data_IF_932277027638
#
_entry.id   IF_932277027638
#
_cell.length_a   1.000
_cell.length_b   1.000
_cell.length_c   1.000
_cell.angle_alpha   90.00
_cell.angle_beta   90.00
_cell.angle_gamma   90.00
#
_symmetry.space_group_name_H-M   'P 1'
#
loop_
_entity.id
_entity.type
_entity.pdbx_description
1 polymer ?
#
# COMPACT_ATOMS: atom_id res chain seq x y z
N UNK A 1 2.00 10.78 7.18
CA UNK A 1 3.50 11.91 6.95
C UNK A 1 3.91 12.68 7.62
N UNK A 2 3.62 13.48 9.01
CA UNK A 2 4.28 14.05 10.09
C UNK A 2 4.88 13.33 11.01
N UNK A 3 4.32 11.94 11.41
CA UNK A 3 5.21 11.25 12.57
C UNK A 3 6.67 10.56 11.32
N UNK A 4 6.54 10.24 9.91
CA UNK A 4 7.68 10.21 9.79
C UNK A 4 8.72 11.09 9.62
N UNK A 5 8.20 12.03 9.19
CA UNK A 5 9.57 13.05 9.03
C UNK A 5 9.83 13.52 10.57
N UNK A 6 8.79 13.49 11.39
CA UNK A 6 9.59 13.82 12.82
C UNK A 6 10.65 12.75 13.16
N UNK A 7 10.17 11.42 12.65
CA UNK A 7 10.88 9.65 13.28
C UNK A 7 12.10 10.21 12.79
N UNK A 8 12.07 10.94 10.92
CA UNK A 8 13.26 10.67 10.67
C UNK A 8 14.18 11.76 10.61
N UNK A 9 14.04 13.03 11.67
CA UNK A 9 15.00 14.10 12.16
C UNK A 9 15.38 13.76 13.33
N UNK A 10 14.69 13.03 14.26
CA UNK A 10 15.37 12.57 15.83
C UNK A 10 16.07 11.32 15.59
N UNK A 11 16.13 10.35 14.42
CA UNK A 11 16.78 10.02 14.18
C UNK A 11 18.53 10.05 13.56
N UNK A 12 19.42 9.30 14.00
CA UNK A 12 20.79 9.27 13.70
C UNK A 12 21.04 9.22 12.85
N UNK A 13 20.59 7.72 12.28
CA UNK A 13 21.10 7.26 11.04
C UNK A 13 19.36 6.31 10.63
N UNK A 14 19.49 6.53 9.42
CA UNK A 14 17.82 6.11 8.93
C UNK A 14 18.43 5.31 7.80
N UNK A 15 17.66 4.10 7.33
CA UNK A 15 17.80 2.79 6.10
C UNK A 15 16.60 3.05 5.74
N UNK A 16 15.95 3.21 4.55
CA UNK A 16 14.96 2.70 3.70
C UNK A 16 15.23 1.43 3.05
N UNK A 17 14.70 0.90 3.15
CA UNK A 17 14.40 -1.00 2.54
C UNK A 17 12.90 -1.09 1.74
N UNK A 18 13.47 -1.52 0.61
CA UNK A 18 12.78 -1.91 -0.64
C UNK A 18 13.17 -3.65 -1.03
N UNK A 19 11.66 -4.36 -0.87
CA UNK A 19 12.00 -5.72 -1.51
C UNK A 19 12.50 -5.43 -2.58
N UNK A 20 12.56 -6.56 -3.13
CA UNK A 20 12.87 -7.08 -4.43
C UNK A 20 12.50 -6.77 -5.89
N UNK A 21 11.36 -7.07 -5.31
CA UNK A 21 9.92 -7.08 -6.49
C UNK A 21 9.56 -5.50 -6.41
N UNK A 22 10.51 -4.33 -5.91
CA UNK A 22 9.86 -3.12 -5.84
C UNK A 22 9.90 -2.50 -7.07
N UNK A 23 8.36 -1.86 -7.39
CA UNK A 23 8.54 -1.28 -8.20
C UNK A 23 8.97 0.27 -8.51
N UNK A 24 9.37 0.85 -9.65
CA UNK A 24 9.92 2.04 -9.70
C UNK A 24 9.23 3.57 -9.07
N UNK A 25 7.82 2.99 -8.96
CA UNK A 25 7.21 4.22 -8.09
C UNK A 25 7.35 3.94 -6.31
N UNK A 26 7.85 2.76 -6.23
CA UNK A 26 8.48 2.98 -4.69
C UNK A 26 9.70 3.42 -4.55
N UNK A 27 10.42 2.72 -5.20
CA UNK A 27 12.07 3.64 -5.92
C UNK A 27 12.13 4.98 -5.55
N UNK A 28 11.25 5.58 -6.21
CA UNK A 28 11.10 7.04 -6.65
C UNK A 28 10.68 7.70 -5.68
N UNK A 29 9.32 6.87 -4.78
CA UNK A 29 8.96 7.09 -3.29
C UNK A 29 10.28 7.35 -1.88
N UNK A 30 10.81 6.20 -2.08
CA UNK A 30 12.00 6.46 -1.27
C UNK A 30 13.10 6.97 -1.43
N UNK A 31 13.53 7.66 -2.57
CA UNK A 31 14.40 8.97 -2.89
C UNK A 31 13.58 10.28 -2.70
N UNK A 32 12.55 10.23 -2.68
CA UNK A 32 11.73 11.38 -1.99
C UNK A 32 12.28 11.67 -0.49
N UNK A 33 11.82 10.42 0.13
CA UNK A 33 11.73 10.57 1.60
C UNK A 33 13.51 10.99 2.03
N UNK A 34 14.65 10.28 1.09
CA UNK A 34 15.95 10.17 0.93
C UNK A 34 16.29 11.88 0.86
N UNK A 35 15.85 12.43 -0.14
CA UNK A 35 15.69 13.94 0.11
C UNK A 35 15.74 14.78 0.88
N UNK A 36 15.23 14.09 2.51
CA UNK A 36 14.86 15.18 3.51
C UNK A 36 16.31 15.13 4.55
N UNK A 37 17.00 14.13 4.17
CA UNK A 37 18.20 14.72 4.97
C UNK A 37 19.08 13.30 3.95
N UNK A 38 19.69 13.53 2.88
CA UNK A 38 20.73 12.69 2.37
C UNK A 38 22.00 11.82 2.73
N UNK A 39 22.59 12.71 3.93
CA UNK A 39 23.50 12.22 4.59
C UNK A 39 23.05 11.14 5.63
N UNK A 40 21.94 11.11 6.52
CA UNK A 40 21.86 10.23 7.09
C UNK A 40 20.76 9.11 6.62
N UNK A 41 20.30 8.85 5.47
CA UNK A 41 19.07 8.23 4.66
C UNK A 41 20.06 7.29 3.81
N UNK A 42 20.36 5.74 3.84
CA UNK A 42 20.49 5.20 3.28
C UNK A 42 19.48 4.63 2.85
N UNK A 43 19.81 4.13 1.20
CA UNK A 43 18.47 3.35 0.37
C UNK A 43 18.95 2.16 0.09
N UNK A 44 18.33 0.86 0.97
CA UNK A 44 18.60 -0.42 0.11
C UNK A 44 17.56 -0.60 -0.51
N UNK A 45 18.18 -1.27 -2.06
CA UNK A 45 16.93 -1.25 -3.56
C UNK A 45 17.64 -2.14 -3.80
N UNK A 46 17.09 -3.35 -4.31
CA UNK A 46 17.32 -4.38 -5.93
C UNK A 46 18.44 -3.89 -6.51
N UNK A 47 19.14 -4.34 -6.81
CA UNK A 47 20.68 -3.64 -7.30
C UNK A 47 19.76 -3.40 -9.00
N UNK A 48 18.97 -4.06 -9.56
CA UNK A 48 18.79 -3.39 -10.98
C UNK A 48 17.86 -2.00 -10.87
N UNK A 49 17.53 -1.82 -9.93
CA UNK A 49 16.88 -0.37 -9.47
C UNK A 49 18.48 0.72 -8.87
N UNK A 50 18.86 0.32 -8.58
CA UNK A 50 20.37 1.12 -8.47
C UNK A 50 20.54 1.48 -9.77
N UNK A 51 21.35 0.27 -10.55
CA UNK A 51 21.48 0.46 -11.92
C UNK A 51 20.74 1.10 -12.64
N UNK A 52 19.26 0.98 -12.47
CA UNK A 52 18.39 1.88 -13.77
C UNK A 52 18.47 3.24 -13.62
N UNK A 53 18.70 3.92 -12.44
CA UNK A 53 18.43 4.91 -11.81
C UNK A 53 19.43 5.65 -10.70
N UNK A 54 20.94 5.54 -10.58
CA UNK A 54 21.83 5.89 -10.11
C UNK A 54 22.59 7.34 -11.09
N UNK A 55 22.27 6.79 -12.32
CA UNK A 55 22.46 8.22 -13.04
C UNK A 55 21.71 9.28 -13.10
N UNK A 56 20.11 9.14 -13.73
CA UNK A 56 19.54 9.70 -13.22
C UNK A 56 19.82 10.73 -11.92
N UNK A 57 19.90 10.54 -10.86
CA UNK A 57 19.48 11.06 -9.43
C UNK A 57 20.74 11.32 -8.81
N UNK A 58 21.98 11.03 -9.29
CA UNK A 58 23.33 11.04 -8.22
C UNK A 58 23.29 9.99 -6.77
N UNK A 59 22.63 9.10 -7.79
CA UNK A 59 22.58 8.48 -5.86
C UNK A 59 23.81 7.74 -5.60
N UNK A 60 24.37 7.82 -4.27
CA UNK A 60 25.71 7.26 -4.19
C UNK A 60 25.52 6.11 -3.37
N UNK A 61 25.81 5.29 -4.16
CA UNK A 61 25.86 3.57 -3.29
C UNK A 61 25.85 3.42 -1.89
N UNK A 62 25.22 3.19 -1.76
CA UNK A 62 25.45 2.86 -0.22
C UNK A 62 26.58 1.70 -0.10
N UNK A 63 27.23 2.32 0.95
CA UNK A 63 28.40 1.35 1.64
C UNK A 63 28.02 0.22 2.07
N UNK A 64 28.45 -0.84 1.69
CA UNK A 64 28.22 -2.06 2.55
C UNK A 64 29.10 -2.83 3.10
N UNK A 65 28.70 -3.21 4.66
CA UNK A 65 29.33 -3.48 5.17
C UNK A 65 29.97 -5.30 5.02
N UNK A 66 31.00 -6.05 4.36
CA UNK A 66 30.94 -7.34 4.50
C UNK A 66 31.91 -8.05 6.25
N UNK A 67 30.90 -9.06 6.53
CA UNK A 67 31.21 -9.29 7.77
C UNK A 67 32.14 -10.86 7.47
N UNK A 68 33.52 -10.88 7.90
CA UNK A 68 34.07 -12.04 7.97
C UNK A 68 33.58 -13.17 9.81
N UNK A 69 33.38 -13.51 9.46
CA UNK A 69 32.61 -13.98 11.16
C UNK A 69 33.28 -15.70 11.40
N UNK A 70 34.11 -15.97 12.62
CA UNK A 70 34.95 -17.16 13.22
C UNK A 70 34.36 -17.15 14.54
N UNK A 71 33.29 -18.51 14.61
CA UNK A 71 33.22 -19.08 15.58
C UNK A 71 34.30 -19.45 16.72
N UNK A 72 35.09 -18.93 17.64
CA UNK A 72 36.09 -18.67 18.12
C UNK A 72 36.18 -19.92 19.43
N UNK A 73 34.93 -20.72 19.56
CA UNK A 73 34.22 -21.45 20.87
C UNK A 73 34.62 -22.77 19.87
N UNK A 74 34.57 -22.75 18.28
CA UNK A 74 35.00 -24.04 17.62
C UNK A 74 36.75 -23.78 17.01
N UNK A 75 36.62 -22.90 16.50
CA UNK A 75 38.55 -22.67 16.03
C UNK A 75 38.95 -21.48 16.80
N UNK A 76 39.83 -21.22 17.82
CA UNK A 76 40.38 -20.11 19.14
C UNK A 76 40.95 -19.77 17.85
N UNK A 77 41.08 -18.29 17.60
CA UNK A 77 41.79 -17.43 16.99
C UNK A 77 42.73 -16.91 18.13
N UNK A 78 44.51 -16.67 17.97
CA UNK A 78 45.15 -16.44 18.64
C UNK A 78 45.94 -15.14 18.35
N UNK A 79 45.80 -14.98 17.21
CA UNK A 79 46.60 -13.69 16.61
C UNK A 79 46.01 -13.65 15.14
N UNK A 80 45.57 -12.61 14.93
CA UNK A 80 44.97 -11.80 13.49
C UNK A 80 45.64 -10.76 12.83
N UNK A 81 46.53 -10.78 11.83
CA UNK A 81 47.30 -9.95 11.17
C UNK A 81 46.38 -10.10 9.94
N UNK A 82 46.75 -8.93 8.85
CA UNK A 82 46.63 -8.63 7.62
C UNK A 82 47.15 -7.69 6.96
N UNK A 83 47.65 -8.54 5.33
CA UNK A 83 48.18 -7.05 4.86
C UNK A 83 47.16 -6.75 3.44
N UNK A 84 47.33 -6.05 2.94
CA UNK A 84 46.26 -4.89 2.15
C UNK A 84 47.96 -5.01 1.05
N UNK A 85 47.93 -6.01 -0.22
CA UNK A 85 48.40 -6.03 -1.57
C UNK A 85 47.47 -4.63 -2.49
N UNK A 86 47.75 -4.67 -3.68
CA UNK A 86 47.66 -3.39 -4.65
C UNK A 86 45.97 -4.19 -4.94
N UNK A 87 45.56 -5.49 -5.10
CA UNK A 87 44.70 -6.33 -5.82
C UNK A 87 44.27 -7.07 -4.74
N UNK A 88 44.65 -7.37 -3.68
CA UNK A 88 44.15 -8.30 -2.42
C UNK A 88 44.11 -8.23 -0.95
N UNK A 89 43.15 -8.59 -0.26
CA UNK A 89 43.06 -7.86 1.37
C UNK A 89 43.47 -9.79 1.57
N UNK A 90 44.97 -9.80 2.01
CA UNK A 90 44.98 -11.58 2.88
C UNK A 90 44.89 -11.64 4.10
N UNK A 91 44.53 -12.10 4.57
CA UNK A 91 44.21 -12.36 6.54
C UNK A 91 44.68 -13.61 6.83
N UNK A 92 45.59 -13.28 7.65
CA UNK A 92 46.21 -14.48 8.67
C UNK A 92 45.49 -14.52 9.65
N UNK A 93 45.51 -16.18 10.02
CA UNK A 93 44.88 -16.29 11.41
C UNK A 93 45.47 -17.01 11.88
N UNK A 94 46.56 -17.05 13.17
CA UNK A 94 47.14 -17.84 13.88
C UNK A 94 46.84 -18.61 14.91
N UNK A 95 46.51 -19.90 15.02
CA UNK A 95 46.02 -20.60 15.64
C UNK A 95 46.81 -21.82 15.98
N UNK A 96 46.42 -22.46 17.43
CA UNK A 96 46.98 -23.51 17.70
C UNK A 96 46.44 -25.42 17.36
N UNK A 97 45.64 -24.76 17.03
CA UNK A 97 44.88 -26.25 16.90
C UNK A 97 44.22 -26.46 15.01
N UNK A 98 44.21 -27.50 14.22
CA UNK A 98 43.98 -27.87 12.93
C UNK A 98 42.03 -26.49 12.62
N UNK A 99 42.63 -25.70 11.93
CA UNK A 99 41.24 -24.39 11.56
C UNK A 99 39.97 -25.22 11.01
N UNK A 100 38.78 -25.05 11.69
CA UNK A 100 37.63 -25.74 10.89
C UNK A 100 37.10 -24.63 10.36
N UNK A 101 36.87 -25.02 8.97
CA UNK A 101 36.51 -24.23 7.89
C UNK A 101 34.88 -23.77 8.50
N UNK A 102 33.83 -24.93 8.89
CA UNK A 102 32.75 -24.10 9.21
C UNK A 102 32.84 -23.55 10.79
N UNK A 103 33.35 -23.28 10.95
CA UNK A 103 33.48 -21.76 11.93
C UNK A 103 33.28 -20.63 11.57
N UNK A 104 33.87 -21.04 9.99
CA UNK A 104 33.68 -19.68 9.03
C UNK A 104 32.40 -19.19 8.64
N UNK A 105 31.76 -17.96 8.69
CA UNK A 105 30.95 -17.25 7.74
C UNK A 105 31.10 -16.33 7.23
N UNK A 106 30.40 -16.04 6.39
CA UNK A 106 30.19 -14.72 5.38
C UNK A 106 28.70 -13.62 5.64
N UNK A 107 29.00 -12.76 5.65
CA UNK A 107 27.57 -11.69 5.66
C UNK A 107 27.64 -10.57 5.46
N UNK A 108 26.87 -10.15 4.41
CA UNK A 108 27.14 -8.56 4.17
C UNK A 108 25.68 -7.75 5.45
N UNK A 109 26.49 -7.19 6.07
CA UNK A 109 25.70 -6.52 7.00
C UNK A 109 25.48 -4.84 6.70
N UNK A 110 23.83 -4.59 6.72
CA UNK A 110 23.76 -3.66 7.35
C UNK A 110 23.98 -2.33 7.45
N UNK A 111 24.77 -1.46 7.32
CA UNK A 111 24.97 -0.73 8.52
C UNK A 111 24.47 0.29 9.38
N UNK A 112 24.81 0.67 10.60
CA UNK A 112 24.21 0.75 11.91
C UNK A 112 23.40 1.89 11.66
N UNK A 113 22.13 1.36 12.40
CA UNK A 113 21.13 2.43 11.80
C UNK A 113 20.14 2.20 13.51
N UNK A 114 19.42 3.79 13.80
CA UNK A 114 18.26 3.50 14.72
C UNK A 114 17.20 4.06 14.48
N UNK A 115 16.73 3.71 12.96
CA UNK A 115 15.47 4.03 11.99
C UNK A 115 15.25 3.21 10.97
N UNK A 116 14.68 1.78 11.03
CA UNK A 116 14.42 1.51 9.47
C UNK A 116 13.26 1.78 9.55
N UNK A 117 12.80 1.99 7.68
CA UNK A 117 11.48 2.35 7.37
C UNK A 117 11.71 1.06 6.16
N UNK A 118 10.84 0.22 6.38
CA UNK A 118 10.19 -0.65 5.31
C UNK A 118 9.34 0.04 4.18
N UNK A 119 9.40 -0.11 3.02
CA UNK A 119 8.00 0.34 1.76
C UNK A 119 8.30 -0.80 0.75
N UNK A 120 6.50 -0.85 -0.07
CA UNK A 120 6.53 -1.37 -1.18
C UNK A 120 6.44 -2.82 -0.76
N UNK A 121 6.70 -3.30 0.54
CA UNK A 121 5.86 -4.42 1.15
C UNK A 121 4.90 -4.62 1.18
N UNK A 122 4.20 -5.76 0.74
CA UNK A 122 2.48 -6.44 0.36
C UNK A 122 2.30 -6.82 1.98
N UNK A 123 2.79 -6.52 3.15
CA UNK A 123 2.29 -6.57 3.86
C UNK A 123 2.95 -6.46 5.21
N UNK A 124 3.20 -6.08 6.61
CA UNK A 124 4.01 -5.56 7.89
C UNK A 124 4.68 -7.12 7.99
N UNK A 125 4.07 -8.21 7.91
CA UNK A 125 4.53 -9.72 8.11
C UNK A 125 6.04 -10.04 7.31
N UNK A 126 5.33 -9.75 5.99
CA UNK A 126 6.62 -9.48 4.83
C UNK A 126 7.77 -8.77 5.11
N UNK A 127 7.22 -7.48 5.72
CA UNK A 127 8.83 -6.57 5.84
C UNK A 127 8.95 -7.17 7.12
N UNK A 128 8.65 -7.78 8.36
CA UNK A 128 9.46 -7.82 9.43
C UNK A 128 10.07 -9.31 9.17
N UNK A 129 9.86 -9.98 8.27
CA UNK A 129 10.26 -11.33 7.76
C UNK A 129 11.93 -10.97 7.12
N UNK A 130 12.00 -10.02 5.86
CA UNK A 130 12.73 -9.76 5.60
C UNK A 130 13.59 -9.08 6.23
N UNK A 131 13.56 -8.51 7.27
CA UNK A 131 14.26 -7.76 8.62
C UNK A 131 14.74 -9.00 9.09
N UNK A 132 14.28 -10.04 9.37
CA UNK A 132 14.92 -10.78 10.48
C UNK A 132 15.94 -11.64 9.19
N UNK A 133 15.80 -11.63 8.64
CA UNK A 133 16.84 -12.23 7.27
C UNK A 133 18.24 -11.64 6.96
N UNK A 134 17.92 -9.83 7.75
CA UNK A 134 19.14 -8.87 7.28
C UNK A 134 19.85 -9.02 8.61
N UNK A 135 21.21 -9.08 8.62
CA UNK A 135 21.90 -9.54 9.76
C UNK A 135 22.11 -8.07 9.86
N UNK A 136 21.96 -7.51 11.23
CA UNK A 136 22.34 -6.36 11.46
C UNK A 136 22.67 -5.76 12.96
N UNK A 137 23.07 -4.52 13.52
CA UNK A 137 23.09 -4.38 14.47
C UNK A 137 22.69 -3.81 15.30
N UNK A 138 22.11 -4.10 16.70
CA UNK A 138 21.28 -3.42 17.80
C UNK A 138 20.01 -3.46 17.86
N UNK A 139 19.28 -2.11 18.56
CA UNK A 139 17.85 -2.17 18.56
C UNK A 139 17.70 -1.01 17.42
N UNK A 140 17.14 -1.11 16.01
CA UNK A 140 16.36 -0.02 15.71
C UNK A 140 15.08 0.03 15.79
N UNK A 141 14.30 1.38 15.67
CA UNK A 141 12.81 1.54 15.61
C UNK A 141 12.86 1.18 14.06
N UNK A 142 11.22 0.56 13.73
CA UNK A 142 11.14 0.00 12.68
C UNK A 142 9.56 0.78 12.06
N UNK A 143 9.90 1.37 11.38
CA UNK A 143 8.41 2.14 10.74
C UNK A 143 8.03 1.10 9.42
N UNK A 144 7.05 0.60 8.89
CA UNK A 144 6.50 0.00 7.46
C UNK A 144 5.66 1.29 7.02
N UNK A 145 5.84 1.67 5.95
CA UNK A 145 5.30 2.63 4.99
C UNK A 145 3.98 1.54 4.27
N UNK A 146 3.21 1.07 4.75
CA UNK A 146 2.18 0.03 4.09
C UNK A 146 2.34 1.48 2.67
N UNK A 147 2.36 -0.12 1.71
CA UNK A 147 2.49 0.44 -0.03
C UNK A 147 0.76 1.15 -0.34
N UNK A 148 0.85 2.52 -0.29
CA UNK A 148 -0.46 3.15 -0.93
C UNK A 148 -1.44 2.41 -2.10
N UNK A 149 -0.84 1.17 -2.56
CA UNK A 149 -1.12 0.34 -3.15
C UNK A 149 -2.50 -0.25 -2.48
N UNK A 150 -3.16 0.32 -2.18
CA UNK A 150 -4.33 -0.42 -1.34
C UNK A 150 -4.89 -1.21 -2.64
N UNK A 151 -4.89 -2.97 -2.39
CA UNK A 151 -4.92 -3.62 -3.18
C UNK A 151 -5.21 -3.59 -4.59
N UNK A 152 -4.75 -3.62 -5.83
CA UNK A 152 -5.11 -2.99 -7.28
C UNK A 152 -6.27 -4.21 -7.46
N UNK A 153 -7.24 -3.81 -6.72
CA UNK A 153 -8.50 -4.70 -7.07
C UNK A 153 -8.42 -5.24 -8.73
N UNK A 154 -7.96 -6.13 -9.02
CA UNK A 154 -8.33 -6.15 -10.28
C UNK A 154 -9.46 -6.74 -10.41
N UNK A 155 -10.56 -5.54 -10.83
CA UNK A 155 -11.74 -5.85 -11.18
C UNK A 155 -11.76 -6.82 -12.55
N UNK A 156 -12.41 -7.96 -12.23
CA UNK A 156 -12.58 -8.56 -12.97
C UNK A 156 -13.26 -7.72 -14.69
N UNK A 157 -12.74 -7.96 -15.95
CA UNK A 157 -13.26 -7.82 -17.51
C UNK A 157 -14.40 -7.18 -17.20
N UNK A 158 -15.31 -7.81 -16.92
CA UNK A 158 -16.60 -7.65 -17.06
C UNK A 158 -17.66 -6.71 -16.04
N UNK A 159 -16.61 -6.70 -14.77
CA UNK A 159 -16.86 -5.80 -14.01
C UNK A 159 -16.48 -4.42 -14.08
N UNK A 160 -15.39 -4.01 -14.78
CA UNK A 160 -14.92 -2.83 -15.72
C UNK A 160 -15.46 -2.04 -16.69
N UNK A 161 -16.54 -3.18 -17.38
CA UNK A 161 -16.80 -2.63 -18.74
C UNK A 161 -18.43 -2.00 -18.10
N UNK A 162 -19.03 -2.87 -16.60
CA UNK A 162 -19.97 -2.47 -15.76
C UNK A 162 -19.79 -0.81 -15.01
N UNK A 163 -18.34 -0.98 -14.68
CA UNK A 163 -18.11 0.42 -14.12
C UNK A 163 -17.93 1.62 -14.99
N UNK A 164 -17.50 1.56 -16.54
CA UNK A 164 -17.66 2.05 -17.42
C UNK A 164 -18.90 3.05 -17.66
N UNK A 165 -20.33 1.90 -17.98
CA UNK A 165 -21.71 2.30 -18.14
C UNK A 165 -21.91 2.78 -16.84
N UNK A 166 -21.59 2.40 -15.65
CA UNK A 166 -22.56 2.96 -14.79
C UNK A 166 -21.67 4.51 -14.65
N UNK A 167 -20.94 5.07 -14.90
CA UNK A 167 -19.86 6.38 -15.05
C UNK A 167 -20.71 7.09 -15.93
N UNK A 168 -21.00 6.52 -17.23
CA UNK A 168 -21.62 7.09 -18.33
C UNK A 168 -23.19 7.60 -17.62
N UNK A 169 -23.52 6.91 -17.01
CA UNK A 169 -25.35 7.02 -16.41
C UNK A 169 -24.75 7.76 -15.42
N UNK A 170 -24.18 7.89 -14.38
CA UNK A 170 -23.71 9.13 -14.02
C UNK A 170 -23.88 10.81 -13.56
N UNK A 171 -24.36 11.21 -13.18
CA UNK A 171 -24.86 13.18 -12.72
C UNK A 171 -24.33 13.32 -11.65
N UNK A 172 -23.80 14.73 -11.73
CA UNK A 172 -23.50 14.99 -10.52
C UNK A 172 -24.43 16.16 -9.91
N UNK A 173 -25.04 16.16 -8.76
CA UNK A 173 -26.07 17.14 -8.64
C UNK A 173 -25.35 17.96 -6.90
N UNK A 174 -24.85 18.79 -7.38
CA UNK A 174 -24.24 19.92 -6.73
C UNK A 174 -24.63 20.33 -5.54
N UNK A 175 -26.15 20.41 -5.52
CA UNK A 175 -26.68 21.09 -4.09
C UNK A 175 -26.93 19.95 -2.85
N UNK A 176 -26.84 18.75 -3.14
CA UNK A 176 -26.56 18.22 -2.71
C UNK A 176 -25.10 17.04 -2.14
N UNK A 177 -23.95 17.68 -2.99
CA UNK A 177 -23.07 17.10 -3.40
C UNK A 177 -23.00 15.45 -3.38
N UNK A 178 -24.09 14.62 -4.58
CA UNK A 178 -24.16 13.54 -4.61
C UNK A 178 -23.93 13.07 -6.14
N UNK A 179 -23.65 12.27 -6.42
CA UNK A 179 -23.44 11.55 -7.62
C UNK A 179 -24.48 10.83 -7.80
N UNK A 180 -25.27 10.51 -8.63
CA UNK A 180 -26.76 9.66 -8.65
C UNK A 180 -26.40 8.82 -10.09
N UNK A 181 -26.32 7.50 -10.33
CA UNK A 181 -25.97 6.60 -11.12
C UNK A 181 -27.38 5.94 -11.43
N UNK A 182 -27.52 5.33 -12.64
CA UNK A 182 -28.93 4.84 -13.37
C UNK A 182 -28.63 3.91 -14.06
N UNK A 183 -28.27 2.51 -13.75
CA UNK A 183 -27.68 1.09 -14.32
C UNK A 183 -29.05 0.35 -14.99
N UNK A 184 -29.77 0.29 -16.38
CA UNK A 184 -30.61 -0.58 -16.65
C UNK A 184 -30.10 -2.15 -17.47
N UNK A 185 -31.00 -3.16 -16.95
CA UNK A 185 -30.94 -4.22 -17.41
C UNK A 185 -30.10 -4.64 -17.89
N UNK A 186 -30.49 -4.11 -19.42
CA UNK A 186 -29.27 -3.85 -20.83
C UNK A 186 -28.00 -3.88 -20.31
N UNK A 187 -27.60 -3.18 -19.18
CA UNK A 187 -25.97 -2.57 -19.00
C UNK A 187 -25.33 -4.09 -18.59
N UNK A 188 -26.53 -4.24 -17.52
CA UNK A 188 -25.79 -5.91 -17.30
C UNK A 188 -25.75 -6.78 -18.02
N UNK A 189 -26.44 -7.08 -19.08
CA UNK A 189 -26.54 -7.90 -20.27
C UNK A 189 -25.27 -7.79 -21.08
N UNK A 190 -25.22 -6.43 -21.37
CA UNK A 190 -24.09 -6.35 -21.55
C UNK A 190 -22.20 -6.32 -21.75
N UNK A 191 -22.40 -6.20 -20.47
CA UNK A 191 -21.11 -6.48 -19.39
C UNK A 191 -21.10 -7.35 -19.00
N UNK A 192 -22.14 -8.54 -19.02
CA UNK A 192 -21.68 -9.81 -18.53
C UNK A 192 -21.67 -9.95 -16.84
N UNK A 193 -22.97 -9.01 -16.42
CA UNK A 193 -22.66 -9.27 -15.00
C UNK A 193 -24.09 -8.72 -14.48
N UNK A 194 -23.68 -9.21 -12.68
CA UNK A 194 -25.07 -8.78 -12.34
C UNK A 194 -25.35 -8.01 -11.07
N UNK A 195 -26.74 -7.65 -10.60
CA UNK A 195 -26.55 -6.44 -9.74
C UNK A 195 -25.36 -6.77 -7.97
N UNK A 196 -25.34 -8.01 -8.28
CA UNK A 196 -24.37 -7.96 -7.15
C UNK A 196 -23.03 -7.95 -7.41
N UNK A 197 -22.27 -7.29 -8.49
CA UNK A 197 -21.48 -6.54 -8.90
C UNK A 197 -20.68 -5.47 -8.37
N UNK A 198 -22.29 -4.83 -8.63
CA UNK A 198 -22.72 -3.10 -7.71
C UNK A 198 -21.64 -2.81 -7.00
N UNK A 199 -21.21 -3.86 -5.48
CA UNK A 199 -20.81 -3.20 -4.68
C UNK A 199 -19.09 -3.18 -4.74
N UNK A 200 -18.30 -4.12 -5.96
CA UNK A 200 -17.52 -3.85 -5.62
C UNK A 200 -16.80 -3.06 -6.52
N UNK A 201 -17.96 -2.62 -8.59
CA UNK A 201 -17.81 -1.93 -8.57
C UNK A 201 -18.41 -0.02 -8.39
N UNK A 202 -18.52 0.24 -7.17
CA UNK A 202 -18.51 1.27 -6.64
C UNK A 202 -17.49 1.87 -5.68
N UNK A 203 -16.88 0.48 -5.03
CA UNK A 203 -15.71 0.49 -4.23
C UNK A 203 -14.45 1.02 -4.82
N UNK A 204 -15.07 0.11 -5.95
CA UNK A 204 -13.61 0.66 -6.80
C UNK A 204 -13.56 1.66 -7.45
N UNK A 205 -14.61 2.43 -7.86
CA UNK A 205 -14.64 4.06 -8.30
C UNK A 205 -14.36 4.68 -7.65
N UNK A 206 -14.90 4.57 -6.11
CA UNK A 206 -14.20 5.57 -5.19
C UNK A 206 -12.95 5.40 -4.73
N UNK A 207 -11.97 4.43 -5.32
CA UNK A 207 -10.56 4.38 -4.97
C UNK A 207 -10.04 5.22 -6.22
N UNK A 208 -10.50 5.51 -7.16
CA UNK A 208 -10.03 5.97 -8.60
C UNK A 208 -10.38 7.52 -8.59
N UNK A 209 -11.27 7.72 -7.95
CA UNK A 209 -11.95 9.30 -7.84
C UNK A 209 -11.91 10.19 -6.72
N UNK A 210 -12.12 11.36 -6.57
CA UNK A 210 -12.32 12.31 -5.67
C UNK A 210 -14.06 12.29 -5.37
N UNK A 211 -14.31 10.96 -5.26
CA UNK A 211 -15.94 11.17 -5.26
C UNK A 211 -16.75 12.68 -4.30
N UNK A 212 -17.97 12.61 -5.30
CA UNK A 212 -18.77 13.86 -3.68
C UNK A 212 -19.27 13.00 -2.36
N UNK A 213 -20.39 13.67 -1.64
CA UNK A 213 -20.38 13.35 -0.44
C UNK A 213 -20.64 11.92 -0.42
N UNK A 214 -22.05 11.80 -1.05
CA UNK A 214 -22.34 10.09 -1.00
C UNK A 214 -22.37 9.88 -2.77
N UNK A 215 -22.24 8.19 -3.47
CA UNK A 215 -23.09 8.03 -4.65
C UNK A 215 -24.05 7.13 -4.01
N UNK A 216 -24.85 7.19 -5.30
CA UNK A 216 -26.07 6.95 -5.31
C UNK A 216 -26.64 6.07 -6.40
N UNK A 217 -26.55 4.55 -6.52
CA UNK A 217 -26.69 3.83 -7.87
C UNK A 217 -28.08 3.03 -7.76
N UNK A 218 -28.66 3.01 -8.39
CA UNK A 218 -30.15 2.62 -8.84
C UNK A 218 -29.75 1.99 -9.80
N UNK A 219 -30.39 0.44 -9.86
CA UNK A 219 -30.70 -0.58 -11.09
C UNK A 219 -31.81 -0.80 -10.97
N UNK A 220 -32.30 -1.73 -12.38
CA UNK A 220 -33.73 -2.12 -13.10
C UNK A 220 -33.29 -4.01 -12.51
N UNK A 221 -34.41 -4.00 -11.94
CA UNK A 221 -34.74 -5.60 -11.67
C UNK A 221 -36.30 -6.01 -12.18
N UNK A 222 -36.08 -7.29 -12.61
CA UNK A 222 -37.85 -7.33 -13.59
C UNK A 222 -37.92 -6.01 -14.89
N UNK A 223 -39.67 -6.14 -15.29
CA UNK A 223 -40.10 -5.12 -15.98
C UNK A 223 -39.97 -3.67 -15.63
N UNK A 224 -39.87 -3.32 -14.32
CA UNK A 224 -40.20 -2.00 -14.26
C UNK A 224 -39.57 -1.61 -12.73
N UNK A 225 -39.67 -2.61 -11.90
CA UNK A 225 -38.71 -2.54 -10.15
C UNK A 225 -37.45 -1.72 -10.55
N UNK A 226 -36.81 -1.02 -9.48
CA UNK A 226 -35.94 -0.55 -9.32
C UNK A 226 -35.31 -0.67 -8.23
N UNK A 227 -33.74 -1.08 -7.70
CA UNK A 227 -33.52 -1.21 -6.16
C UNK A 227 -32.22 -0.42 -6.38
N UNK A 228 -31.67 0.00 -5.33
CA UNK A 228 -30.49 0.37 -5.24
C UNK A 228 -29.89 1.07 -3.81
N UNK A 229 -28.60 1.43 -3.99
CA UNK A 229 -27.38 1.56 -3.35
C UNK A 229 -27.31 3.10 -2.83
N UNK A 230 -26.60 3.14 -1.76
CA UNK A 230 -26.35 4.33 -0.96
C UNK A 230 -24.67 4.30 -0.20
N UNK A 231 -23.56 5.09 -1.08
CA UNK A 231 -22.16 4.63 -0.41
C UNK A 231 -21.66 6.27 -0.11
N UNK A 232 -20.75 6.13 0.99
CA UNK A 232 -20.32 7.18 1.64
C UNK A 232 -19.40 6.79 2.15
N UNK A 233 -18.21 7.67 2.32
CA UNK A 233 -17.32 7.53 3.65
C UNK A 233 -17.69 7.83 5.08
N UNK A 234 -18.43 9.09 4.99
CA UNK A 234 -18.96 9.44 5.93
C UNK A 234 -19.79 8.67 7.11
N UNK A 235 -19.44 8.01 8.16
CA UNK A 235 -19.74 7.05 8.61
C UNK A 235 -20.87 7.12 9.75
N UNK A 236 -20.95 8.49 9.82
CA UNK A 236 -22.38 9.25 10.74
C UNK A 236 -23.24 8.92 9.97
N UNK A 237 -22.50 9.35 8.63
CA UNK A 237 -23.98 9.53 7.58
C UNK A 237 -25.22 8.63 7.17
N UNK A 238 -23.87 7.09 7.19
CA UNK A 238 -24.45 5.81 6.75
C UNK A 238 -24.73 5.52 7.82
N UNK A 239 -24.61 5.26 8.61
CA UNK A 239 -25.43 5.06 10.15
C UNK A 239 -26.91 5.63 10.38
N UNK A 240 -26.98 6.70 10.44
CA UNK A 240 -28.07 7.54 10.15
C UNK A 240 -28.81 7.17 9.17
N UNK A 241 -28.62 7.25 7.75
CA UNK A 241 -29.75 6.49 6.68
C UNK A 241 -29.95 4.96 7.30
N UNK A 242 -28.84 4.05 7.45
CA UNK A 242 -29.28 2.55 7.74
C UNK A 242 -30.62 2.69 8.88
N UNK A 243 -30.46 3.10 9.96
CA UNK A 243 -31.15 3.34 10.79
C UNK A 243 -32.64 4.06 10.58
N UNK A 244 -32.93 5.16 9.58
CA UNK A 244 -34.30 5.44 9.31
C UNK A 244 -34.80 4.70 8.19
N UNK A 245 -33.32 3.87 7.67
CA UNK A 245 -34.14 2.75 6.83
C UNK A 245 -34.56 1.34 7.23
N UNK A 246 -34.40 1.41 8.51
CA UNK A 246 -34.14 -0.01 9.01
C UNK A 246 -33.45 -1.48 8.83
N UNK A 247 -32.67 -1.06 7.89
CA UNK A 247 -31.63 -1.92 7.14
C UNK A 247 -30.53 -2.16 8.24
N UNK A 248 -29.80 -3.35 7.81
CA UNK A 248 -28.27 -3.62 8.28
C UNK A 248 -27.46 -2.94 6.92
N UNK A 249 -26.21 -1.88 7.66
CA UNK A 249 -25.69 -1.52 6.92
C UNK A 249 -24.17 -2.53 6.69
N UNK A 250 -23.93 -2.44 5.46
CA UNK A 250 -22.91 -3.64 5.01
C UNK A 250 -21.51 -2.62 4.66
N UNK A 251 -20.16 -2.22 5.81
CA UNK A 251 -19.42 -1.07 5.58
C UNK A 251 -20.09 0.30 5.26
N UNK A 252 -19.84 0.56 4.10
CA UNK A 252 -19.75 1.79 3.76
C UNK A 252 -21.03 1.93 2.75
N UNK A 253 -21.59 1.11 2.74
CA UNK A 253 -23.16 0.74 1.38
C UNK A 253 -24.44 0.80 2.66
N UNK A 254 -25.63 1.21 2.23
CA UNK A 254 -26.86 1.26 2.66
C UNK A 254 -27.64 0.63 1.79
N UNK A 255 -28.42 -0.20 1.42
CA UNK A 255 -29.16 -1.03 0.89
C UNK A 255 -30.37 0.03 0.83
N UNK A 256 -30.78 0.43 -0.62
CA UNK A 256 -32.31 1.28 -0.33
C UNK A 256 -33.33 0.43 -0.96
N UNK A 257 -35.19 0.20 -0.27
CA UNK A 257 -36.08 0.05 -0.81
C UNK A 257 -36.50 -0.42 -2.35
N UNK A 258 -37.39 -1.18 -2.60
CA UNK A 258 -37.75 -1.45 -3.48
C UNK A 258 -38.98 -0.08 -4.15
N UNK A 259 -38.71 0.29 -5.74
CA UNK A 259 -39.40 1.60 -5.92
C UNK A 259 -39.64 0.74 -7.69
N UNK A 260 -40.93 1.32 -8.03
CA UNK A 260 -41.82 1.26 -9.11
C UNK A 260 -40.55 1.78 -10.46
N UNK A 261 -40.16 2.71 -10.28
CA UNK A 261 -39.06 3.00 -11.64
C UNK A 261 -38.07 4.27 -11.04
N UNK A 262 -37.22 4.31 -11.32
CA UNK A 262 -36.45 5.42 -11.25
C UNK A 262 -36.57 6.66 -10.81
N UNK A 263 -37.67 7.06 -11.12
CA UNK A 263 -38.04 8.66 -10.87
C UNK A 263 -38.17 8.86 -9.82
N UNK A 264 -39.45 7.68 -9.27
CA UNK A 264 -39.72 7.55 -8.03
C UNK A 264 -38.65 7.16 -6.82
N UNK A 265 -38.21 6.33 -7.41
CA UNK A 265 -36.20 6.37 -6.38
C UNK A 265 -35.64 7.31 -6.11
N UNK A 266 -35.48 8.37 -7.46
CA UNK A 266 -34.35 9.02 -7.01
C UNK A 266 -35.24 10.17 -6.13
N UNK A 267 -36.56 10.94 -6.70
CA UNK A 267 -37.07 11.51 -5.75
C UNK A 267 -37.98 11.20 -4.34
N UNK A 268 -37.53 9.53 -3.59
CA UNK A 268 -37.59 9.41 -2.21
C UNK A 268 -36.34 9.58 -1.89
N UNK A 269 -35.23 8.93 -2.06
CA UNK A 269 -33.99 8.68 -2.27
C UNK A 269 -33.36 10.26 -1.57
N UNK A 270 -33.99 11.43 -2.38
CA UNK A 270 -33.62 12.82 -2.43
C UNK A 270 -34.11 13.17 -1.20
N UNK A 271 -35.67 12.94 -0.96
CA UNK A 271 -36.15 13.51 0.47
C UNK A 271 -35.29 12.69 1.81
N UNK A 272 -34.62 11.64 1.66
CA UNK A 272 -34.08 10.79 2.69
C UNK A 272 -32.96 11.78 2.93
N UNK A 273 -32.48 12.08 1.75
CA UNK A 273 -31.14 12.10 1.58
C UNK A 273 -30.65 13.67 2.60
N UNK A 274 -32.25 14.82 1.61
CA UNK A 274 -31.67 15.95 2.53
C UNK A 274 -32.30 16.36 3.78
N UNK A 275 -32.89 14.95 4.55
CA UNK A 275 -33.62 15.25 5.72
C UNK A 275 -32.11 14.64 7.06
N UNK A 276 -30.95 14.00 5.91
CA UNK A 276 -29.96 13.39 6.66
C UNK A 276 -28.68 14.25 6.77
N UNK A 277 -28.53 14.78 5.48
CA UNK A 277 -26.98 15.63 5.37
C UNK A 277 -27.54 16.91 5.92
N UNK A 278 -28.42 17.50 6.33
CA UNK A 278 -28.56 18.87 6.92
C UNK A 278 -28.92 18.69 8.27
N UNK A 279 -29.20 17.80 8.94
CA UNK A 279 -29.41 17.15 10.67
C UNK A 279 -28.35 16.72 10.96
#
# INVERSE_FOLDING_TARGET
MDELKQAIREARSVIIILPDHSSDKDFLAALQIQKINPEKIHLIAPAEKEQNWSDTFDIKPVKKEFAITIDTALSPVEELRYEKGDSSLTIFLTHKHAFNQAALSFAEHLPPADLIVTMGFSTLADAEHYLELLPRQGTARHIWLENGEGEKAKLPLPSLALMGRLMVRSRHDPDLNVLWSFITRDDFTKAQTTPEDIPVVVRTLVKLTSPPSAIVTFWQYGERRTQGVVWSENKTFIATLASKLHVEQSDSIVPLPEFDNFIEAETETRKLLHGTLMG
#
